data_IF_213409303915
#
_entry.id   IF_213409303915
#
_cell.length_a   1.000
_cell.length_b   1.000
_cell.length_c   1.000
_cell.angle_alpha   90.00
_cell.angle_beta   90.00
_cell.angle_gamma   90.00
#
_symmetry.space_group_name_H-M   'P 1'
#
loop_
_entity.id
_entity.type
_entity.pdbx_description
1 polymer ?
#
# COMPACT_ATOMS: atom_id res chain seq x y z
N UNK A 1 8.98 -1.97 -4.75
CA UNK A 1 8.32 -1.32 -5.33
C UNK A 1 8.65 0.26 -6.09
N UNK A 2 8.68 1.02 -7.27
CA UNK A 2 8.70 1.97 -7.45
C UNK A 2 8.15 2.50 -8.69
N UNK A 3 7.08 3.61 -7.51
CA UNK A 3 5.95 4.16 -8.17
C UNK A 3 6.24 5.70 -9.18
N UNK A 4 5.65 5.89 -10.34
CA UNK A 4 5.93 6.93 -11.29
C UNK A 4 5.65 8.22 -10.29
N UNK A 5 6.46 9.05 -10.54
CA UNK A 5 6.13 10.44 -9.47
C UNK A 5 4.74 11.32 -10.19
N UNK A 6 5.24 10.73 -11.88
CA UNK A 6 3.86 11.93 -12.37
C UNK A 6 2.48 11.13 -12.29
N UNK A 7 1.91 9.72 -11.33
CA UNK A 7 1.22 9.50 -10.72
C UNK A 7 0.93 10.68 -9.70
N UNK A 8 1.54 10.91 -8.99
CA UNK A 8 1.78 11.01 -7.81
C UNK A 8 -0.01 12.30 -7.61
N UNK A 9 -0.97 12.28 -6.51
CA UNK A 9 -1.64 13.75 -6.43
C UNK A 9 -2.49 13.51 -4.93
N UNK A 10 -2.78 14.76 -4.66
CA UNK A 10 -3.45 14.76 -3.47
C UNK A 10 -5.18 14.30 -3.67
N UNK A 11 -5.44 13.34 -2.86
CA UNK A 11 -6.79 12.72 -3.71
C UNK A 11 -7.70 13.82 -2.30
N UNK A 12 -9.08 13.73 -3.26
CA UNK A 12 -10.37 14.98 -2.47
C UNK A 12 -11.08 13.68 -1.58
N UNK A 13 -11.69 14.47 -1.19
CA UNK A 13 -12.93 13.66 0.11
C UNK A 13 -13.37 12.61 -0.58
N UNK A 14 -14.27 12.93 -1.89
CA UNK A 14 -14.52 12.10 -2.48
C UNK A 14 -14.12 11.11 -3.30
N UNK A 15 -12.97 11.29 -4.09
CA UNK A 15 -11.76 9.87 -4.43
C UNK A 15 -11.39 9.22 -3.73
N UNK A 16 -10.95 9.54 -2.13
CA UNK A 16 -10.66 8.65 -1.14
C UNK A 16 -12.07 7.81 -0.60
N UNK A 17 -13.20 8.74 -0.18
CA UNK A 17 -14.79 7.66 -0.43
C UNK A 17 -14.70 6.84 -1.49
N UNK A 18 -13.95 6.88 -2.66
CA UNK A 18 -14.42 6.06 -4.02
C UNK A 18 -13.76 4.94 -3.46
N UNK A 19 -12.07 4.99 -3.23
CA UNK A 19 -11.14 4.12 -3.04
C UNK A 19 -11.64 3.43 -0.93
N UNK A 20 -12.35 3.64 -0.29
CA UNK A 20 -12.93 2.54 0.62
C UNK A 20 -13.87 2.14 -0.03
N UNK A 21 -15.18 2.83 -0.67
CA UNK A 21 -16.02 2.46 -0.97
C UNK A 21 -15.40 0.71 -1.86
N UNK A 22 -14.67 1.12 -2.69
CA UNK A 22 -14.07 0.02 -3.80
C UNK A 22 -13.23 -1.24 -2.75
N UNK A 23 -12.53 -0.30 -2.09
CA UNK A 23 -11.84 -1.54 -0.94
C UNK A 23 -12.18 -1.30 0.55
N UNK A 24 -12.76 -2.73 1.04
CA UNK A 24 -13.28 -2.64 2.22
C UNK A 24 -12.44 -2.20 3.39
N UNK A 25 -10.83 -2.88 3.50
CA UNK A 25 -10.51 -2.64 4.41
C UNK A 25 -10.32 -1.36 4.80
N UNK A 26 -9.78 -0.23 3.95
CA UNK A 26 -9.79 0.86 3.95
C UNK A 26 -11.34 1.99 4.25
N UNK A 27 -12.03 1.40 4.30
CA UNK A 27 -13.39 1.81 5.20
C UNK A 27 -13.21 1.40 6.52
N UNK A 28 -12.83 0.61 6.59
CA UNK A 28 -12.65 0.05 8.09
C UNK A 28 -11.21 1.18 8.73
N UNK A 29 -10.45 1.54 8.34
CA UNK A 29 -9.57 2.69 8.61
C UNK A 29 -9.97 4.05 8.48
N UNK A 30 -11.13 4.21 7.53
CA UNK A 30 -11.39 5.65 7.67
C UNK A 30 -12.48 5.75 8.72
N UNK A 31 -12.71 4.81 9.32
CA UNK A 31 -13.92 4.57 10.68
C UNK A 31 -12.77 4.75 11.84
N UNK A 32 -11.31 5.08 11.76
CA UNK A 32 -11.08 4.64 12.94
C UNK A 32 -10.10 6.67 12.82
N UNK A 33 -10.28 7.51 11.94
CA UNK A 33 -10.18 8.64 11.89
C UNK A 33 -10.68 9.59 13.09
N UNK A 34 -10.35 10.70 13.43
CA UNK A 34 -10.95 11.18 14.43
C UNK A 34 -12.20 11.78 13.87
N UNK A 35 -13.06 11.39 14.42
CA UNK A 35 -14.36 12.17 14.09
C UNK A 35 -14.89 11.36 12.94
N UNK A 36 -14.36 9.87 12.85
CA UNK A 36 -14.77 9.71 10.84
C UNK A 36 -14.39 10.46 10.21
N UNK A 37 -13.63 11.84 10.49
CA UNK A 37 -13.10 12.79 9.07
C UNK A 37 -11.94 12.68 8.05
N UNK A 38 -12.47 12.84 7.21
CA UNK A 38 -11.27 13.14 6.10
C UNK A 38 -10.78 14.53 6.53
N UNK A 39 -9.13 14.44 6.33
CA UNK A 39 -8.77 15.87 6.26
C UNK A 39 -9.31 16.46 5.09
N UNK A 40 -9.28 17.95 5.47
CA UNK A 40 -10.10 18.67 4.37
C UNK A 40 -9.24 19.17 3.20
N UNK A 41 -7.76 19.21 3.45
CA UNK A 41 -7.16 19.30 2.17
C UNK A 41 -6.60 17.64 1.69
N UNK A 42 -7.73 17.02 2.03
CA UNK A 42 -7.51 15.41 1.05
C UNK A 42 -6.37 15.02 1.80
N UNK A 43 -5.65 13.66 1.37
CA UNK A 43 -4.70 12.55 1.34
C UNK A 43 -3.72 12.39 -0.16
N UNK A 44 -2.68 12.35 0.22
CA UNK A 44 -1.72 11.80 -1.06
C UNK A 44 -2.07 10.60 -1.31
N UNK A 45 -2.61 10.32 -2.75
CA UNK A 45 -2.79 8.94 -2.95
C UNK A 45 -1.30 7.83 -2.83
N UNK A 46 -0.19 8.04 -2.67
CA UNK A 46 1.11 6.95 -1.87
C UNK A 46 0.90 7.05 -0.88
N UNK A 47 0.60 7.83 0.27
CA UNK A 47 0.41 7.77 1.88
C UNK A 47 -0.98 6.62 1.83
N UNK A 48 -1.88 6.43 0.91
CA UNK A 48 -3.12 6.16 1.05
C UNK A 48 -2.78 4.45 0.78
N UNK A 49 -1.75 4.28 -0.66
CA UNK A 49 -1.46 3.29 -0.61
C UNK A 49 -0.31 2.79 0.34
N UNK A 50 0.43 3.14 0.89
CA UNK A 50 1.41 2.77 2.38
C UNK A 50 0.28 2.30 3.11
N UNK A 51 -1.07 3.59 3.46
CA UNK A 51 -1.57 2.65 4.80
C UNK A 51 -2.27 1.59 4.57
N UNK A 52 -3.00 0.88 3.00
CA UNK A 52 -3.43 0.11 2.65
C UNK A 52 -2.55 -1.24 3.14
N UNK A 53 -1.44 -1.00 1.96
CA UNK A 53 -0.25 -1.99 2.29
C UNK A 53 -0.19 -2.26 3.46
N UNK A 54 -0.20 -1.94 4.26
CA UNK A 54 0.56 -1.77 6.26
C UNK A 54 -0.57 -2.66 6.73
N UNK A 55 -1.99 -2.46 6.18
CA UNK A 55 -3.08 -3.00 7.32
C UNK A 55 -3.32 -4.59 6.10
N UNK A 56 -2.79 -4.54 5.05
CA UNK A 56 -3.14 -5.91 4.42
C UNK A 56 -2.15 -6.99 4.58
N UNK A 57 -1.19 -6.73 4.85
CA UNK A 57 0.27 -7.05 5.65
C UNK A 57 0.08 -7.66 6.98
N UNK A 58 -0.51 -6.85 7.63
CA UNK A 58 -1.05 -6.87 9.41
C UNK A 58 -2.52 -8.12 9.39
N UNK A 59 -2.99 -7.95 8.35
CA UNK A 59 -3.98 -9.25 8.60
C UNK A 59 -3.78 -10.08 7.78
N UNK A 60 -2.64 -10.21 6.89
CA UNK A 60 -2.34 -11.51 5.65
C UNK A 60 -1.87 -12.51 6.71
N UNK A 61 -2.72 -13.86 6.33
CA UNK A 61 -2.47 -15.01 7.43
C UNK A 61 -1.25 -15.98 7.31
N UNK A 62 -0.48 -15.52 6.57
CA UNK A 62 0.75 -15.86 6.12
C UNK A 62 2.24 -14.49 6.51
N UNK A 63 1.62 -13.88 7.10
CA UNK A 63 2.48 -12.79 7.79
C UNK A 63 2.67 -12.76 8.92
N UNK A 64 4.35 -12.49 9.58
CA UNK A 64 4.38 -12.76 11.21
C UNK A 64 4.29 -11.30 11.20
N UNK A 65 3.16 -10.37 11.90
CA UNK A 65 2.83 -9.46 12.21
C UNK A 65 3.23 -9.19 13.65
N UNK A 66 3.24 -10.11 14.50
CA UNK A 66 4.08 -9.36 15.75
C UNK A 66 5.76 -9.09 15.36
N UNK A 67 6.31 -9.47 14.61
CA UNK A 67 7.50 -8.98 13.81
C UNK A 67 7.80 -8.37 13.16
N UNK A 68 9.09 -7.19 12.68
CA UNK A 68 9.21 -5.82 12.11
C UNK A 68 8.32 -5.64 10.77
N UNK A 69 7.45 -5.07 11.09
CA UNK A 69 6.82 -4.91 9.76
C UNK A 69 6.56 -3.50 9.11
N UNK A 70 7.56 -2.87 8.25
CA UNK A 70 7.68 -1.58 7.99
C UNK A 70 7.20 -1.52 6.28
N UNK A 71 6.50 -0.14 6.29
CA UNK A 71 6.13 0.32 5.14
C UNK A 71 6.36 1.47 4.76
N UNK A 72 7.54 2.12 4.04
CA UNK A 72 8.09 3.34 3.76
C UNK A 72 8.38 3.84 2.63
N UNK A 73 8.84 4.95 2.27
CA UNK A 73 9.01 5.48 1.22
C UNK A 73 10.33 6.01 1.21
N UNK A 74 11.45 6.66 0.23
CA UNK A 74 12.24 7.16 0.24
C UNK A 74 12.02 7.96 -1.21
N UNK A 75 12.60 9.31 -1.00
CA UNK A 75 13.41 10.14 -2.04
C UNK A 75 13.15 9.49 -3.25
N UNK A 76 12.44 10.65 -4.38
CA UNK A 76 12.80 10.45 -5.86
C UNK A 76 13.30 9.92 -6.34
N UNK A 77 14.04 9.05 -6.83
CA UNK A 77 14.98 8.44 -7.99
C UNK A 77 14.99 8.16 -9.38
N UNK A 78 15.44 8.82 -10.10
CA UNK A 78 15.36 8.32 -11.78
C UNK A 78 14.42 7.28 -12.28
N UNK A 79 14.43 6.18 -11.03
CA UNK A 79 13.72 4.92 -11.30
C UNK A 79 12.44 5.21 -10.30
N UNK A 80 11.81 6.66 -10.32
CA UNK A 80 10.75 7.05 -9.58
C UNK A 80 10.72 7.00 -8.08
N UNK A 81 9.56 6.86 -7.20
CA UNK A 81 9.65 6.91 -5.81
C UNK A 81 9.83 5.22 -5.70
N UNK A 82 11.09 4.68 -4.71
CA UNK A 82 10.73 3.36 -3.94
C UNK A 82 10.07 3.39 -2.96
N UNK A 83 9.39 2.66 -2.84
CA UNK A 83 8.21 2.41 -1.66
C UNK A 83 8.65 0.75 -1.16
N UNK A 84 9.51 1.27 -0.03
CA UNK A 84 10.10 -0.30 0.48
C UNK A 84 9.01 -0.71 1.62
N UNK A 85 8.86 -2.28 1.19
CA UNK A 85 7.73 -3.22 2.13
C UNK A 85 8.76 -4.31 2.47
N UNK A 86 8.70 -3.84 4.10
CA UNK A 86 9.67 -5.10 4.70
C UNK A 86 8.49 -5.83 5.54
N UNK A 87 8.88 -7.05 5.40
CA UNK A 87 8.13 -8.07 6.66
C UNK A 87 8.40 -9.45 6.49
N UNK A 88 7.93 -10.37 7.80
CA UNK A 88 8.74 -11.60 7.73
C UNK A 88 7.12 -12.34 7.47
N UNK A 89 7.58 -14.00 6.80
CA UNK A 89 6.86 -14.47 6.53
C UNK A 89 6.72 -15.90 7.69
N UNK A 90 5.53 -16.17 8.07
CA UNK A 90 5.37 -17.60 9.02
C UNK A 90 6.30 -19.12 8.26
N UNK A 91 5.73 -19.30 7.63
CA UNK A 91 6.84 -20.58 6.82
C UNK A 91 8.12 -20.37 6.51
N UNK A 92 8.94 -20.72 6.93
CA UNK A 92 10.15 -20.89 6.65
C UNK A 92 10.86 -22.39 6.09
N UNK A 93 9.89 -22.67 5.15
CA UNK A 93 10.75 -23.40 3.82
C UNK A 93 10.50 -22.79 2.79
N UNK A 94 11.84 -22.84 2.17
CA UNK A 94 12.10 -22.25 1.21
C UNK A 94 11.10 -22.09 0.12
N UNK A 95 10.45 -23.05 -0.40
CA UNK A 95 10.17 -22.80 -1.83
C UNK A 95 8.57 -22.28 -1.05
N UNK A 96 8.12 -22.88 0.04
CA UNK A 96 6.95 -21.85 0.23
C UNK A 96 6.58 -20.71 0.75
N UNK A 97 7.82 -19.96 1.27
CA UNK A 97 8.34 -18.53 1.94
C UNK A 97 8.34 -17.52 0.42
N UNK A 98 9.15 -18.40 -0.84
CA UNK A 98 9.39 -17.69 -1.60
C UNK A 98 7.87 -17.35 -2.35
N UNK A 99 7.20 -18.60 -2.97
CA UNK A 99 5.97 -18.08 -3.46
C UNK A 99 4.71 -17.87 -2.10
N UNK A 100 4.66 -17.54 -1.46
CA UNK A 100 3.73 -16.41 -0.29
C UNK A 100 4.82 -15.06 -0.95
N UNK A 101 5.70 -14.94 -0.57
CA UNK A 101 5.99 -13.50 -0.97
C UNK A 101 6.19 -13.11 -2.39
N UNK A 102 5.98 -13.86 -3.27
CA UNK A 102 5.37 -13.68 -4.53
C UNK A 102 4.20 -13.40 -5.26
N UNK A 103 3.28 -14.34 -4.24
CA UNK A 103 2.00 -13.68 -4.10
C UNK A 103 1.58 -12.19 -3.35
N UNK A 104 2.28 -12.42 -2.46
CA UNK A 104 1.94 -11.13 -1.84
C UNK A 104 2.47 -9.49 -2.58
N UNK A 105 3.33 -9.72 -3.25
CA UNK A 105 3.77 -8.64 -4.36
C UNK A 105 3.11 -8.74 -5.30
N UNK A 106 2.46 -9.78 -6.06
CA UNK A 106 1.65 -9.90 -7.18
C UNK A 106 0.16 -9.05 -6.50
N UNK A 107 0.13 -9.04 -5.75
CA UNK A 107 -1.64 -8.69 -5.12
C UNK A 107 -0.70 -6.97 -5.08
N UNK A 108 -0.17 -6.41 -4.19
CA UNK A 108 0.26 -5.12 -4.18
C UNK A 108 0.59 -4.27 -5.55
N UNK A 109 1.52 -5.31 -6.81
CA UNK A 109 1.30 -4.70 -7.87
C UNK A 109 0.32 -4.68 -8.36
N UNK A 110 -0.76 -5.36 -8.44
CA UNK A 110 -2.58 -5.20 -8.95
C UNK A 110 -3.27 -4.32 -8.12
N UNK A 111 -3.02 -4.00 -6.98
CA UNK A 111 -4.06 -2.78 -6.49
C UNK A 111 -3.26 -1.51 -6.51
N UNK A 112 -2.10 -1.24 -7.38
CA UNK A 112 -1.39 -0.28 -7.38
C UNK A 112 -2.44 0.80 -8.13
N UNK A 113 -2.74 0.34 -9.16
CA UNK A 113 -3.35 1.47 -9.71
C UNK A 113 -5.12 1.84 -9.29
N UNK A 114 -5.46 1.01 -8.45
CA UNK A 114 -6.99 1.53 -7.57
C UNK A 114 -6.61 2.92 -6.40
N UNK A 115 -5.28 3.40 -6.79
CA UNK A 115 -5.22 4.53 -6.34
C UNK A 115 -4.18 5.64 -6.63
N UNK A 116 -4.91 4.97 -8.39
CA UNK A 116 -4.62 6.20 -8.92
C UNK A 116 -3.08 6.29 -9.29
N UNK A 117 -2.19 5.25 -8.90
CA UNK A 117 -0.56 5.14 -8.75
C UNK A 117 -0.18 4.46 -10.19
N UNK A 118 0.62 4.95 -10.40
CA UNK A 118 1.79 3.78 -11.61
C UNK A 118 2.67 3.24 -10.85
N UNK A 119 3.14 2.10 -11.49
CA UNK A 119 4.58 1.39 -11.24
C UNK A 119 5.38 2.34 -12.14
N UNK A 120 6.30 2.43 -11.97
CA UNK A 120 7.49 2.90 -12.64
C UNK A 120 8.05 2.19 -13.69
N UNK A 121 7.63 2.66 -14.82
CA UNK A 121 8.70 1.60 -16.02
C UNK A 121 9.45 2.29 -16.53
N UNK A 122 10.67 1.97 -16.90
CA UNK A 122 11.80 2.37 -17.76
C UNK A 122 11.43 2.21 -19.35
N UNK A 123 11.17 3.22 -20.17
CA UNK A 123 11.05 3.69 -21.29
C UNK A 123 11.95 3.10 -21.93
#
# INVERSE_FOLDING_TARGET
>A
IFIDVTSLEVCSQDMIADICKAIPVMDGWRRTLPEGRLPEGGIENIRLFRTYTELYLRNHPDVNAPLDLIVTQKEATPYGIPVYVYFFIKDKAWASFERKQSDIFDHLMSIVPEFGLRIYQRP
#
